data_IF_856788563776
#
_entry.id   IF_856788563776
#
_cell.length_a   1.000
_cell.length_b   1.000
_cell.length_c   1.000
_cell.angle_alpha   90.00
_cell.angle_beta   90.00
_cell.angle_gamma   90.00
#
_symmetry.space_group_name_H-M   'P 1'
#
loop_
_entity.id
_entity.type
_entity.pdbx_description
1 polymer ?
#
# COMPACT_ATOMS: atom_id res chain seq x y z
N UNK A 1 -10.44 -22.63 -16.79
CA UNK A 1 -10.97 -23.96 -16.36
C UNK A 1 -10.17 -23.46 -15.11
N UNK A 2 -10.51 -23.33 -13.46
CA UNK A 2 -10.53 -23.01 -12.76
C UNK A 2 -9.28 -23.44 -12.07
N UNK A 3 -8.33 -23.15 -11.89
CA UNK A 3 -6.84 -23.77 -11.83
C UNK A 3 -7.12 -24.63 -9.92
N UNK A 4 -6.54 -25.82 -10.18
CA UNK A 4 -6.56 -26.84 -9.37
C UNK A 4 -5.55 -26.82 -8.35
N UNK A 5 -6.22 -26.83 -7.03
CA UNK A 5 -5.26 -26.37 -5.96
C UNK A 5 -3.68 -27.72 -5.81
N UNK A 6 -2.76 -27.33 -6.15
CA UNK A 6 -2.24 -28.19 -6.18
C UNK A 6 -1.49 -29.16 -4.60
N UNK A 7 -1.29 -30.23 -4.54
CA UNK A 7 -1.15 -30.68 -3.47
C UNK A 7 0.17 -30.87 -2.57
N UNK A 8 1.38 -29.88 -3.03
CA UNK A 8 2.59 -29.85 -2.62
C UNK A 8 2.65 -28.74 -3.16
N UNK A 9 3.98 -27.88 -2.48
CA UNK A 9 4.54 -26.21 -2.79
C UNK A 9 5.79 -26.14 -2.42
N UNK A 10 6.96 -25.66 -3.14
CA UNK A 10 8.07 -25.04 -2.62
C UNK A 10 7.74 -23.38 -1.66
N UNK A 11 6.54 -22.94 -1.83
CA UNK A 11 6.32 -21.82 -1.23
C UNK A 11 4.64 -21.35 -1.39
N UNK A 12 4.16 -21.63 -0.35
CA UNK A 12 2.51 -20.97 -0.28
C UNK A 12 2.65 -19.54 0.00
N UNK A 13 1.76 -18.42 -0.62
CA UNK A 13 1.92 -17.26 -0.27
C UNK A 13 0.36 -17.01 0.04
N UNK A 14 -0.15 -16.27 0.75
CA UNK A 14 -1.75 -16.60 1.38
C UNK A 14 -1.70 -14.65 1.39
N UNK A 15 -3.14 -14.61 0.12
CA UNK A 15 -3.78 -13.18 0.42
C UNK A 15 -2.70 -12.42 -1.01
N UNK A 16 -3.90 -12.68 -2.76
CA UNK A 16 -4.02 -12.27 -3.72
C UNK A 16 -3.65 -10.39 -3.91
N UNK A 17 -3.77 -10.03 -3.18
CA UNK A 17 -3.09 -8.42 -3.19
C UNK A 17 -1.97 -7.94 -3.64
N UNK A 18 -1.20 -6.76 -4.25
CA UNK A 18 -0.24 -6.37 -4.77
C UNK A 18 0.98 -7.24 -3.56
N UNK A 19 1.31 -7.17 -2.47
CA UNK A 19 1.87 -7.51 -2.03
C UNK A 19 2.54 -9.21 -2.27
N UNK A 20 1.56 -10.42 -2.30
CA UNK A 20 1.48 -11.33 -2.72
C UNK A 20 1.39 -11.77 -4.30
N UNK A 21 1.27 -11.08 -4.78
CA UNK A 21 1.25 -10.95 -6.32
C UNK A 21 2.51 -10.84 -6.64
N UNK A 22 3.68 -9.39 -6.36
CA UNK A 22 4.48 -9.38 -6.39
C UNK A 22 5.51 -10.36 -5.50
N UNK A 23 5.26 -10.71 -4.58
CA UNK A 23 6.21 -12.09 -4.42
C UNK A 23 5.87 -13.42 -4.89
N UNK A 24 4.78 -13.47 -5.71
CA UNK A 24 4.95 -14.95 -6.49
C UNK A 24 5.38 -14.56 -7.60
N UNK A 25 5.38 -13.47 -7.80
CA UNK A 25 6.34 -12.76 -9.37
C UNK A 25 7.81 -12.94 -8.91
N UNK A 26 8.16 -12.62 -8.26
CA UNK A 26 9.83 -12.50 -7.57
C UNK A 26 10.33 -13.78 -6.93
N UNK A 27 9.51 -14.40 -6.59
CA UNK A 27 9.71 -16.28 -5.95
C UNK A 27 10.24 -16.77 -7.59
N UNK A 28 9.36 -16.91 -8.47
CA UNK A 28 9.23 -17.61 -9.67
C UNK A 28 10.40 -16.85 -10.90
N UNK A 29 10.66 -15.53 -10.85
CA UNK A 29 11.96 -15.05 -11.19
C UNK A 29 13.08 -15.81 -10.34
N UNK A 30 13.07 -15.96 -9.25
CA UNK A 30 14.49 -16.34 -8.53
C UNK A 30 14.52 -17.91 -8.50
N UNK A 31 13.82 -18.69 -9.56
CA UNK A 31 13.44 -20.07 -9.47
C UNK A 31 12.83 -20.58 -8.95
N UNK A 32 12.10 -20.80 -7.93
CA UNK A 32 11.43 -21.24 -6.89
C UNK A 32 10.13 -21.98 -8.18
N UNK A 33 10.14 -23.17 -8.11
CA UNK A 33 9.23 -24.21 -9.35
C UNK A 33 7.93 -23.95 -8.65
N UNK A 34 7.41 -24.51 -7.60
CA UNK A 34 6.36 -24.85 -6.90
C UNK A 34 5.36 -23.60 -6.09
N UNK A 35 5.35 -22.70 -6.66
CA UNK A 35 5.03 -20.89 -6.17
C UNK A 35 3.49 -21.64 -6.25
N UNK A 36 2.68 -21.27 -5.04
CA UNK A 36 1.48 -21.26 -4.99
C UNK A 36 0.84 -20.20 -4.35
N UNK A 37 -0.02 -19.50 -4.58
CA UNK A 37 -0.83 -18.13 -3.94
C UNK A 37 -2.28 -18.24 -3.58
N UNK A 38 -2.88 -18.24 -2.74
CA UNK A 38 -3.79 -18.29 -2.60
C UNK A 38 -4.74 -17.10 -2.08
N UNK A 39 -5.83 -16.83 -2.54
CA UNK A 39 -6.67 -15.74 -2.54
C UNK A 39 -8.35 -16.27 -2.10
N UNK A 40 -8.46 -15.26 -1.12
CA UNK A 40 -10.26 -16.13 -0.70
C UNK A 40 -11.04 -15.23 -1.62
N UNK A 41 -11.61 -14.34 -2.19
CA UNK A 41 -12.22 -13.41 -3.30
C UNK A 41 -12.08 -14.20 -4.41
N UNK A 42 -13.51 -14.01 -5.35
CA UNK A 42 -13.09 -14.55 -6.50
C UNK A 42 -12.31 -13.73 -7.48
N UNK A 43 -11.72 -12.63 -7.02
CA UNK A 43 -10.74 -11.84 -8.05
C UNK A 43 -9.28 -11.49 -6.75
N UNK A 44 -8.27 -11.64 -7.40
CA UNK A 44 -7.19 -10.69 -7.01
C UNK A 44 -6.75 -9.18 -6.95
N UNK A 45 -6.54 -8.88 -5.99
CA UNK A 45 -6.66 -7.45 -5.84
C UNK A 45 -7.82 -6.96 -5.22
N UNK A 46 -8.68 -7.25 -4.87
CA UNK A 46 -9.74 -6.95 -4.33
C UNK A 46 -9.73 -6.39 -3.17
N UNK A 47 -8.95 -6.85 -1.90
CA UNK A 47 -9.08 -6.36 -0.84
C UNK A 47 -8.06 -4.87 -0.75
N UNK A 48 -7.43 -4.55 0.69
CA UNK A 48 -6.47 -3.17 0.51
C UNK A 48 -6.21 -2.39 -0.58
N UNK A 49 -5.81 -3.18 -1.77
CA UNK A 49 -4.61 -2.94 -3.13
C UNK A 49 -5.92 -2.57 -3.68
N UNK A 50 -6.99 -3.08 -4.16
CA UNK A 50 -8.14 -2.36 -5.07
C UNK A 50 -9.12 -1.90 -4.50
N UNK A 51 -8.93 -0.72 -3.21
CA UNK A 51 -9.89 0.05 -2.53
C UNK A 51 -8.47 0.87 -2.20
N UNK A 52 -7.46 1.02 -2.76
CA UNK A 52 -6.98 2.19 -2.25
C UNK A 52 -6.82 3.67 -3.66
N UNK A 53 -6.81 4.71 -2.97
CA UNK A 53 -6.19 5.67 -4.33
C UNK A 53 -5.31 5.60 -5.28
N UNK A 54 -4.44 4.71 -5.50
CA UNK A 54 -3.58 5.02 -6.14
C UNK A 54 -2.42 5.38 -6.52
N UNK A 55 -2.04 6.18 -5.21
CA UNK A 55 -0.85 6.81 -5.14
C UNK A 55 0.18 6.19 -4.73
N UNK A 56 1.23 6.94 -5.74
CA UNK A 56 2.67 6.75 -5.63
C UNK A 56 3.50 7.90 -5.25
N UNK A 57 4.69 7.71 -4.47
CA UNK A 57 5.67 8.60 -3.87
C UNK A 57 6.96 7.88 -3.30
N UNK A 58 7.46 9.19 -2.97
CA UNK A 58 8.83 9.38 -2.56
C UNK A 58 8.95 10.19 -1.08
N UNK A 59 8.19 10.85 -1.13
CA UNK A 59 8.11 11.73 0.01
C UNK A 59 7.51 10.85 1.60
N UNK A 60 8.22 10.30 2.23
CA UNK A 60 8.06 10.20 3.56
C UNK A 60 9.14 10.75 4.55
N UNK A 61 8.88 10.83 5.94
CA UNK A 61 9.66 11.07 6.81
C UNK A 61 11.09 10.77 7.10
N UNK A 62 11.03 9.29 7.26
CA UNK A 62 11.48 7.94 7.29
C UNK A 62 12.86 7.56 6.15
N UNK A 63 14.34 7.58 6.45
CA UNK A 63 14.92 6.98 5.51
C UNK A 63 14.71 5.48 4.83
N UNK A 64 14.12 4.58 5.65
CA UNK A 64 13.90 2.98 5.08
C UNK A 64 12.63 2.84 3.72
N UNK A 65 11.51 4.57 4.37
CA UNK A 65 10.65 4.35 3.05
C UNK A 65 10.80 4.80 1.94
N UNK A 66 11.71 6.19 2.34
CA UNK A 66 11.93 7.01 1.43
C UNK A 66 13.13 5.92 0.24
N UNK A 67 13.99 5.00 0.68
CA UNK A 67 14.54 3.76 0.16
C UNK A 67 13.93 2.87 -0.28
N UNK A 68 12.95 2.05 0.12
CA UNK A 68 12.01 1.40 -0.67
C UNK A 68 11.20 2.28 -1.86
N UNK A 69 10.89 3.75 -1.66
CA UNK A 69 10.30 3.77 -2.72
C UNK A 69 11.26 4.40 -3.98
N UNK A 70 12.44 4.21 -3.69
CA UNK A 70 13.55 4.67 -4.53
C UNK A 70 13.90 3.12 -5.56
N UNK A 71 13.43 1.98 -4.78
CA UNK A 71 13.60 1.19 -5.61
C UNK A 71 12.38 0.79 -6.23
N UNK A 72 10.94 0.80 -5.60
CA UNK A 72 9.75 0.28 -6.15
C UNK A 72 9.08 1.08 -7.31
N UNK A 73 9.76 2.85 -7.08
CA UNK A 73 8.77 2.85 -8.05
C UNK A 73 9.49 3.29 -9.27
N UNK A 74 10.70 2.81 -9.63
CA UNK A 74 11.46 2.76 -11.06
C UNK A 74 10.77 1.71 -11.33
N UNK A 75 11.10 -0.05 -10.44
CA UNK A 75 10.22 -1.12 -10.66
C UNK A 75 8.58 -0.92 -11.12
N UNK A 76 7.81 -0.02 -11.13
CA UNK A 76 6.55 0.58 -11.61
C UNK A 76 6.78 0.90 -13.25
N UNK A 77 7.61 1.85 -12.83
CA UNK A 77 8.06 2.61 -14.41
C UNK A 77 8.44 1.37 -15.94
N UNK A 78 9.43 0.08 -15.38
CA UNK A 78 9.65 -0.80 -15.87
C UNK A 78 8.42 -1.92 -15.60
N UNK A 79 7.54 -1.79 -14.96
CA UNK A 79 6.56 -2.84 -14.99
C UNK A 79 6.11 -3.96 -16.41
N UNK A 80 5.73 -2.56 -17.30
CA UNK A 80 5.51 -2.81 -18.65
C UNK A 80 6.47 -3.92 -19.59
N UNK A 81 7.64 -3.53 -20.16
CA UNK A 81 8.95 -4.16 -19.94
C UNK A 81 8.45 -5.18 -19.55
N UNK A 82 8.79 -6.00 -18.14
CA UNK A 82 9.08 -7.10 -17.40
C UNK A 82 7.74 -7.89 -17.64
N UNK A 83 6.46 -7.03 -17.72
CA UNK A 83 4.97 -7.82 -17.64
C UNK A 83 4.32 -7.82 -18.47
N UNK A 84 4.72 -7.10 -19.41
CA UNK A 84 3.81 -6.96 -20.64
C UNK A 84 2.80 -6.14 -20.75
N UNK A 85 2.48 -5.36 -19.24
CA UNK A 85 0.61 -4.88 -18.52
C UNK A 85 1.41 -3.78 -17.80
N UNK A 86 0.96 -2.26 -18.48
CA UNK A 86 1.47 -1.03 -18.11
C UNK A 86 0.80 -0.73 -16.80
N UNK A 87 1.59 -0.30 -15.62
CA UNK A 87 0.71 0.29 -13.95
C UNK A 87 -0.02 1.67 -14.72
N UNK A 88 0.25 2.27 -15.82
CA UNK A 88 -0.41 3.31 -16.11
C UNK A 88 -0.72 4.36 -15.11
N UNK A 89 0.94 4.91 -15.06
CA UNK A 89 1.22 5.88 -14.25
C UNK A 89 0.85 7.32 -14.90
N UNK A 90 0.68 7.82 -13.75
CA UNK A 90 0.49 9.74 -14.16
C UNK A 90 1.63 10.09 -13.46
N UNK A 91 2.43 10.68 -13.71
CA UNK A 91 3.48 11.53 -12.40
C UNK A 91 2.57 13.27 -12.85
N UNK A 92 1.84 13.05 -12.01
CA UNK A 92 1.08 14.80 -11.41
C UNK A 92 1.86 15.63 -10.63
N UNK A 93 2.42 14.56 -9.23
CA UNK A 93 2.97 15.54 -8.65
C UNK A 93 1.81 15.03 -7.31
N UNK A 94 2.93 15.28 -6.09
CA UNK A 94 2.21 15.35 -4.86
C UNK A 94 2.76 16.48 -4.08
N UNK A 95 1.31 17.43 -3.80
CA UNK A 95 1.57 18.73 -2.84
C UNK A 95 1.03 18.75 -1.37
N UNK A 96 2.24 18.57 -0.92
CA UNK A 96 1.37 18.81 0.49
C UNK A 96 1.07 19.93 1.35
N UNK A 97 0.31 20.56 1.56
CA UNK A 97 -0.24 22.23 1.70
C UNK A 97 -0.17 21.84 3.35
N UNK A 98 0.60 22.76 3.94
CA UNK A 98 0.84 23.11 5.10
C UNK A 98 0.35 24.49 5.84
N UNK A 99 -0.86 23.69 6.92
CA UNK A 99 -1.54 25.04 7.17
C UNK A 99 -1.43 25.25 8.88
N UNK A 100 -0.35 24.49 9.71
CA UNK A 100 -0.26 24.69 10.97
C UNK A 100 1.60 24.62 11.26
N UNK A 101 2.24 25.51 12.12
CA UNK A 101 3.42 26.09 12.17
C UNK A 101 4.50 24.82 12.55
N UNK A 102 3.31 24.20 13.18
CA UNK A 102 4.62 22.76 13.71
C UNK A 102 4.69 21.47 12.47
N UNK A 103 3.21 21.89 11.88
CA UNK A 103 3.61 20.54 10.37
C UNK A 103 4.58 21.35 9.04
N UNK A 104 5.27 22.58 9.43
CA UNK A 104 6.18 23.57 8.78
C UNK A 104 7.65 23.17 9.31
N UNK A 105 8.00 23.07 10.75
CA UNK A 105 8.76 22.57 11.00
C UNK A 105 9.18 21.13 11.05
N UNK A 106 8.05 20.29 11.07
CA UNK A 106 8.27 18.56 10.51
C UNK A 106 9.27 18.70 9.13
N UNK A 107 7.95 19.25 8.18
CA UNK A 107 8.04 19.31 6.17
C UNK A 107 9.39 19.65 5.99
N UNK A 108 10.14 20.81 6.78
CA UNK A 108 11.27 21.15 6.48
C UNK A 108 12.23 20.43 6.64
N UNK A 109 12.48 19.58 8.04
CA UNK A 109 13.60 18.73 8.61
C UNK A 109 13.06 16.97 7.19
N UNK A 110 12.49 17.11 6.88
CA UNK A 110 11.89 15.62 6.14
C UNK A 110 11.98 16.00 4.76
N UNK A 111 12.05 17.38 4.09
CA UNK A 111 12.19 17.58 2.69
C UNK A 111 14.02 17.93 2.66
N UNK A 112 14.52 18.38 3.85
CA UNK A 112 16.22 18.09 4.34
C UNK A 112 16.64 16.98 3.51
N UNK A 113 15.63 15.53 4.74
CA UNK A 113 15.89 14.57 4.48
C UNK A 113 16.22 13.88 3.08
N UNK A 114 14.95 14.03 2.35
CA UNK A 114 14.93 13.63 1.19
C UNK A 114 15.71 13.93 0.21
N UNK A 115 16.03 15.30 0.13
CA UNK A 115 16.97 15.76 -1.07
C UNK A 115 18.30 15.24 -0.51
N UNK A 116 18.86 14.83 0.88
CA UNK A 116 19.97 14.88 0.89
C UNK A 116 20.23 13.02 0.41
N UNK A 117 18.73 12.16 0.66
CA UNK A 117 19.22 11.07 0.13
C UNK A 117 18.51 11.03 -1.38
N UNK A 118 18.48 12.06 -2.34
CA UNK A 118 18.75 12.29 -3.42
C UNK A 118 17.15 12.31 -3.72
N UNK A 119 16.13 12.13 -3.29
CA UNK A 119 14.89 12.48 -4.09
C UNK A 119 14.37 14.71 -3.80
N UNK A 120 14.01 14.60 -4.91
CA UNK A 120 13.89 15.94 -5.59
C UNK A 120 12.76 16.62 -5.41
N UNK A 121 12.56 16.77 -3.95
CA UNK A 121 11.07 17.44 -3.05
C UNK A 121 11.46 19.15 -3.47
N UNK A 122 10.92 19.81 -3.71
CA UNK A 122 11.01 21.23 -3.78
C UNK A 122 10.16 21.67 -2.80
N UNK A 123 10.43 22.68 -1.85
CA UNK A 123 9.88 23.56 -1.18
C UNK A 123 9.46 24.57 -1.22
N UNK A 124 7.73 25.25 -1.39
CA UNK A 124 7.00 25.90 -1.62
C UNK A 124 6.05 26.83 -0.65
N UNK A 125 6.64 28.04 -1.24
CA UNK A 125 5.99 29.23 -0.51
C UNK A 125 4.85 29.16 -0.27
N UNK A 126 3.91 29.97 0.06
CA UNK A 126 2.39 29.76 0.40
C UNK A 126 1.55 30.47 -0.89
N UNK A 127 2.44 31.32 -1.62
CA UNK A 127 2.11 31.72 -2.95
C UNK A 127 1.81 30.40 -4.26
N UNK A 128 3.27 29.79 -4.07
CA UNK A 128 3.26 28.81 -4.91
C UNK A 128 2.46 27.66 -4.32
N UNK A 129 1.92 27.41 -3.44
CA UNK A 129 1.26 26.44 -2.92
C UNK A 129 0.04 27.38 -3.50
N UNK A 130 -0.82 28.15 -3.15
CA UNK A 130 -2.30 28.83 -3.48
C UNK A 130 -2.30 28.35 -5.32
N UNK A 131 -1.15 28.59 -6.18
CA UNK A 131 -1.23 28.53 -7.13
C UNK A 131 -1.71 27.17 -7.87
N UNK A 132 -0.19 26.54 -7.30
CA UNK A 132 -0.14 24.59 -7.61
C UNK A 132 -1.56 24.03 -7.50
N UNK A 133 -1.99 24.20 -5.75
CA UNK A 133 -3.02 23.75 -5.87
C UNK A 133 -4.72 23.88 -6.27
N UNK A 134 -4.72 24.96 -7.41
CA UNK A 134 -6.02 25.42 -7.99
C UNK A 134 -6.32 23.93 -8.51
N UNK A 135 -7.91 23.66 -8.71
CA UNK A 135 -8.85 24.38 -8.06
C UNK A 135 -9.08 24.77 -6.75
N UNK A 136 -8.17 24.10 -5.46
CA UNK A 136 -8.52 24.01 -4.22
C UNK A 136 -8.35 25.48 -3.44
N UNK A 137 -8.83 26.10 -2.74
CA UNK A 137 -8.40 27.32 -2.04
C UNK A 137 -7.82 26.91 -0.62
N UNK A 138 -6.65 27.85 -0.85
CA UNK A 138 -5.60 27.44 0.43
C UNK A 138 -5.23 28.65 1.11
N UNK A 139 -6.49 29.56 1.31
CA UNK A 139 -6.12 30.85 2.01
C UNK A 139 -5.02 31.10 2.96
N UNK A 140 -5.52 30.37 3.89
CA UNK A 140 -4.42 29.38 5.12
C UNK A 140 -3.43 28.62 5.16
N UNK A 141 -2.59 28.38 3.70
CA UNK A 141 -1.45 27.55 3.71
C UNK A 141 -0.01 28.67 4.15
N UNK A 142 0.88 27.88 4.66
CA UNK A 142 1.88 28.63 5.70
C UNK A 142 3.09 28.36 4.24
N UNK A 143 3.32 27.35 4.01
CA UNK A 143 4.06 26.66 2.97
C UNK A 143 3.48 25.04 2.17
N UNK A 144 4.41 24.83 1.54
CA UNK A 144 4.26 23.33 1.19
C UNK A 144 5.47 22.60 0.14
N UNK A 145 5.26 21.37 -0.18
CA UNK A 145 6.30 20.90 -0.69
C UNK A 145 5.47 19.70 -1.61
N UNK A 146 6.24 19.85 -2.97
CA UNK A 146 5.96 19.37 -4.26
C UNK A 146 6.95 18.15 -4.23
N UNK A 147 6.82 17.20 -4.70
CA UNK A 147 8.24 16.16 -5.64
C UNK A 147 6.92 15.86 -7.12
N UNK A 148 7.26 16.26 -8.07
CA UNK A 148 6.73 16.20 -9.53
C UNK A 148 7.06 14.63 -10.09
N UNK A 149 8.01 13.80 -9.62
CA UNK A 149 8.04 12.18 -9.84
C UNK A 149 7.01 10.97 -9.04
N UNK A 150 6.38 11.91 -8.49
CA UNK A 150 4.46 11.32 -7.75
C UNK A 150 3.85 11.67 -8.65
N UNK A 151 2.94 10.53 -8.21
CA UNK A 151 1.81 10.41 -8.64
C UNK A 151 1.18 9.39 -8.22
N UNK A 152 0.26 8.61 -9.39
CA UNK A 152 -0.58 8.14 -9.25
C UNK A 152 -0.37 6.48 -9.99
N UNK A 153 -0.78 5.58 -9.83
CA UNK A 153 -0.55 4.29 -10.98
C UNK A 153 -1.82 3.37 -10.09
N UNK A 154 -2.38 2.80 -11.52
CA UNK A 154 -3.83 1.81 -11.38
C UNK A 154 -3.42 0.59 -10.31
N UNK A 155 -4.07 0.14 -9.43
CA UNK A 155 -3.85 -0.80 -8.50
C UNK A 155 -3.95 -2.04 -9.36
N UNK A 156 -5.33 -2.17 -10.07
CA UNK A 156 -5.77 -3.49 -10.99
C UNK A 156 -4.98 -3.74 -11.57
N UNK A 157 -4.38 -2.68 -12.58
CA UNK A 157 -3.42 -3.35 -13.81
C UNK A 157 -2.07 -3.80 -12.89
N UNK A 158 -1.59 -3.05 -12.00
CA UNK A 158 -0.23 -3.58 -11.15
C UNK A 158 -0.53 -4.82 -10.37
N UNK A 159 -1.58 -5.27 -9.83
CA UNK A 159 -1.67 -6.86 -9.53
C UNK A 159 -2.03 -7.43 -10.41
N UNK A 160 -2.17 -7.30 -11.68
CA UNK A 160 -2.98 -8.19 -13.12
C UNK A 160 -1.36 -8.25 -13.63
N UNK A 161 -0.64 -7.32 -13.90
CA UNK A 161 0.62 -7.63 -14.16
C UNK A 161 1.58 -8.90 -13.70
N UNK A 162 2.22 -8.75 -12.25
CA UNK A 162 2.52 -9.41 -11.24
C UNK A 162 1.73 -10.69 -11.75
N UNK A 163 0.20 -11.17 -11.50
CA UNK A 163 -0.52 -12.28 -11.43
C UNK A 163 -0.41 -13.18 -12.61
N UNK A 164 -0.17 -11.98 -14.17
CA UNK A 164 0.27 -13.24 -15.17
C UNK A 164 1.23 -13.15 -15.56
N UNK A 165 2.01 -12.67 -14.94
CA UNK A 165 3.86 -12.86 -14.93
C UNK A 165 3.95 -14.29 -14.42
N UNK A 166 3.80 -14.30 -12.94
CA UNK A 166 3.85 -15.31 -11.95
C UNK A 166 3.28 -16.70 -13.13
N UNK A 167 1.98 -16.36 -13.34
CA UNK A 167 1.59 -17.48 -13.73
C UNK A 167 2.39 -18.22 -15.42
N UNK A 168 2.77 -17.18 -16.13
CA UNK A 168 3.32 -17.26 -17.44
C UNK A 168 5.13 -18.42 -16.48
N UNK A 169 5.06 -17.66 -15.27
CA UNK A 169 6.72 -18.64 -14.85
C UNK A 169 6.21 -20.15 -14.09
N UNK A 170 4.74 -19.84 -14.15
CA UNK A 170 4.53 -21.64 -13.52
C UNK A 170 3.76 -21.30 -12.13
N UNK A 171 3.55 -20.03 -11.82
CA UNK A 171 3.07 -20.21 -10.13
C UNK A 171 1.44 -20.56 -11.04
N UNK A 172 1.20 -21.44 -9.53
CA UNK A 172 -0.55 -21.54 -9.39
C UNK A 172 -1.47 -20.70 -8.50
N UNK A 173 -1.95 -19.23 -9.16
CA UNK A 173 -2.59 -18.54 -8.69
C UNK A 173 -4.31 -19.25 -8.57
N UNK A 174 -4.83 -18.91 -7.39
CA UNK A 174 -5.75 -19.75 -6.84
C UNK A 174 -6.97 -18.85 -6.13
N UNK A 175 -8.26 -18.44 -6.63
CA UNK A 175 -9.06 -17.94 -6.29
C UNK A 175 -10.51 -18.43 -5.25
N UNK A 176 -10.90 -17.71 -4.71
CA UNK A 176 -12.52 -18.67 -4.11
C UNK A 176 -11.80 -19.57 -2.81
N UNK A 177 -10.21 -19.38 -2.68
CA UNK A 177 -9.64 -20.71 -1.67
C UNK A 177 -9.51 -19.69 -0.68
N UNK A 178 -10.11 -20.04 0.33
CA UNK A 178 -9.75 -19.89 1.76
C UNK A 178 -9.13 -20.43 2.60
N UNK A 179 -8.09 -19.82 3.07
CA UNK A 179 -7.13 -21.00 4.04
C UNK A 179 -8.04 -20.61 5.73
N UNK A 180 -7.94 -21.60 5.97
CA UNK A 180 -8.50 -22.23 7.06
C UNK A 180 -7.54 -22.40 8.44
N UNK A 181 -6.38 -22.76 8.03
CA UNK A 181 -5.12 -23.52 9.26
C UNK A 181 -4.33 -23.59 8.51
N UNK A 182 -2.83 -23.50 9.28
CA UNK A 182 -1.61 -24.01 8.90
C UNK A 182 -1.40 -24.90 10.01
N UNK A 183 -0.60 -26.06 9.49
CA UNK A 183 -0.20 -27.35 10.39
C UNK A 183 1.17 -27.00 10.49
N UNK A 184 1.51 -27.85 11.61
CA UNK A 184 2.98 -27.34 12.05
C UNK A 184 3.43 -28.62 12.54
N UNK A 185 5.06 -29.24 11.88
CA UNK A 185 5.80 -29.90 12.41
C UNK A 185 6.64 -29.61 13.39
N UNK A 186 6.34 -29.55 14.70
CA UNK A 186 7.00 -29.17 15.59
C UNK A 186 7.12 -27.74 15.64
N UNK A 187 8.66 -27.04 15.29
CA UNK A 187 8.81 -25.50 15.22
C UNK A 187 8.32 -25.34 13.58
N UNK A 188 8.38 -26.13 12.89
CA UNK A 188 8.43 -25.69 11.54
C UNK A 188 6.83 -25.94 10.49
N UNK A 189 6.44 -25.40 9.52
CA UNK A 189 5.34 -25.58 8.73
C UNK A 189 5.99 -26.69 8.11
N UNK A 190 4.33 -26.99 7.97
CA UNK A 190 3.94 -28.59 7.48
C UNK A 190 3.26 -28.70 6.25
N UNK A 191 2.10 -27.72 6.44
CA UNK A 191 0.93 -27.60 5.54
C UNK A 191 0.32 -26.53 6.18
N UNK A 192 -0.27 -25.92 4.57
CA UNK A 192 -1.44 -24.78 4.57
C UNK A 192 -3.30 -25.18 4.16
N UNK A 193 -3.78 -25.36 5.32
CA UNK A 193 -5.33 -26.33 5.33
C UNK A 193 -6.15 -24.80 4.22
N UNK A 194 -7.00 -25.59 3.29
CA UNK A 194 -8.27 -24.45 2.58
C UNK A 194 -9.27 -25.25 2.54
N UNK A 195 -10.37 -24.27 2.39
CA UNK A 195 -11.82 -24.76 1.87
C UNK A 195 -11.72 -26.05 0.54
N UNK A 196 -10.84 -26.03 -0.20
CA UNK A 196 -10.33 -26.74 -1.31
C UNK A 196 -9.40 -27.70 -1.02
N UNK A 197 -8.76 -28.02 -0.22
CA UNK A 197 -8.21 -29.10 0.47
C UNK A 197 -6.58 -28.56 1.41
N UNK A 198 -5.74 -29.11 1.20
CA UNK A 198 -4.78 -29.14 1.76
C UNK A 198 -3.19 -29.14 1.05
N UNK A 199 -2.10 -28.10 1.33
CA UNK A 199 -1.43 -27.84 -0.10
C UNK A 199 -0.20 -28.35 1.41
N UNK A 200 0.52 -29.19 0.99
CA UNK A 200 1.80 -29.54 1.72
C UNK A 200 3.37 -28.85 1.72
N UNK A 201 3.91 -27.78 2.62
CA UNK A 201 4.50 -26.92 2.08
C UNK A 201 5.79 -26.86 3.30
N UNK A 202 7.00 -26.36 3.18
CA UNK A 202 8.01 -25.83 4.35
C UNK A 202 7.86 -24.09 4.49
N UNK A 203 7.56 -23.24 3.64
CA UNK A 203 7.40 -22.23 3.02
C UNK A 203 6.02 -21.38 2.98
N UNK A 204 5.50 -20.74 4.36
CA UNK A 204 4.42 -19.66 3.53
C UNK A 204 4.88 -18.18 3.89
N UNK A 205 4.33 -17.30 3.39
CA UNK A 205 4.41 -15.82 3.36
C UNK A 205 2.60 -15.39 3.53
N UNK A 206 2.68 -14.97 4.68
CA UNK A 206 1.49 -13.84 5.06
C UNK A 206 1.68 -12.38 4.38
N UNK A 207 1.04 -12.76 3.54
CA UNK A 207 0.75 -11.65 2.58
C UNK A 207 -0.96 -11.11 2.43
N UNK A 208 -1.65 -11.59 3.82
CA UNK A 208 -2.72 -10.61 3.87
C UNK A 208 -3.51 -9.80 4.09
N UNK A 209 -2.40 -8.82 4.38
CA UNK A 209 -2.78 -7.06 4.78
C UNK A 209 -3.68 -7.30 6.10
N UNK A 210 -4.53 -6.14 6.19
CA UNK A 210 -5.56 -6.46 7.73
C UNK A 210 -5.99 -7.10 7.59
N UNK A 211 -5.92 -8.39 7.43
CA UNK A 211 -5.90 -9.86 8.01
C UNK A 211 -4.80 -10.40 8.38
N UNK A 212 -3.93 -10.34 8.37
CA UNK A 212 -2.58 -10.93 8.97
C UNK A 212 -2.18 -11.40 9.81
N UNK A 213 -3.04 -11.05 11.01
CA UNK A 213 -3.16 -11.21 12.46
C UNK A 213 -3.59 -12.98 12.42
N UNK A 214 -4.63 -13.35 11.67
CA UNK A 214 -5.43 -14.07 11.89
C UNK A 214 -4.61 -15.19 11.11
N UNK A 215 -3.63 -15.50 10.16
CA UNK A 215 -2.61 -16.20 9.65
C UNK A 215 -1.36 -16.88 10.93
N UNK A 216 -1.02 -15.64 11.37
CA UNK A 216 0.13 -15.61 12.80
C UNK A 216 -0.37 -16.00 13.62
N UNK A 217 -1.48 -16.24 13.99
CA UNK A 217 -2.22 -16.61 15.26
C UNK A 217 -2.25 -18.27 15.03
N UNK A 218 -2.30 -19.04 14.00
CA UNK A 218 -2.24 -20.58 13.63
C UNK A 218 -0.85 -21.06 13.72
N UNK A 219 0.22 -20.02 13.64
CA UNK A 219 1.70 -20.41 14.00
C UNK A 219 1.80 -19.92 15.51
N UNK A 220 1.00 -19.27 16.31
CA UNK A 220 1.12 -18.99 17.58
C UNK A 220 1.91 -17.40 18.02
N UNK A 221 1.90 -16.58 16.32
CA UNK A 221 2.40 -15.70 16.53
C UNK A 221 1.62 -14.48 16.93
N UNK A 222 1.83 -13.07 17.40
CA UNK A 222 1.15 -11.99 17.69
C UNK A 222 1.59 -10.81 16.70
N UNK A 223 1.04 -10.11 15.38
CA UNK A 223 1.47 -9.37 14.96
C UNK A 223 0.74 -8.17 15.48
N UNK A 224 1.60 -6.64 15.64
CA UNK A 224 1.06 -5.76 16.27
C UNK A 224 0.19 -5.09 14.74
N UNK A 225 -0.57 -5.56 14.13
CA UNK A 225 -0.98 -4.84 12.89
C UNK A 225 -2.87 -4.96 12.87
N UNK A 226 -3.29 -3.92 13.42
CA UNK A 226 -4.90 -3.63 13.21
C UNK A 226 -5.59 -3.18 11.85
N UNK A 227 -6.21 -3.31 11.89
CA UNK A 227 -7.44 -2.61 10.78
C UNK A 227 -7.83 -1.63 10.87
N UNK A 228 -7.95 -0.50 9.62
CA UNK A 228 -8.82 0.91 10.28
C UNK A 228 -9.20 0.67 8.79
N UNK A 229 -10.43 1.38 9.28
CA UNK A 229 -10.95 1.71 8.02
C UNK A 229 -11.13 3.13 7.56
N UNK A 230 -10.82 3.04 6.46
CA UNK A 230 -10.53 4.53 5.76
C UNK A 230 -11.97 4.78 4.43
N UNK A 231 -12.32 5.43 4.05
CA UNK A 231 -13.24 5.88 2.89
C UNK A 231 -12.75 7.03 1.65
N UNK A 232 -13.35 6.78 0.80
CA UNK A 232 -12.97 7.85 -0.45
C UNK A 232 -14.24 8.15 -1.30
N UNK A 233 -14.60 8.59 -1.54
CA UNK A 233 -15.50 9.37 -2.79
C UNK A 233 -15.01 9.61 -4.14
N UNK A 234 -15.50 9.70 -5.48
CA UNK A 234 -15.32 9.90 -6.48
C UNK A 234 -16.59 11.25 -7.05
N UNK A 235 -16.21 12.17 -7.54
CA UNK A 235 -17.24 13.08 -8.32
C UNK A 235 -17.71 12.23 -9.42
N UNK A 236 -18.65 12.60 -10.21
CA UNK A 236 -18.89 12.77 -11.66
C UNK A 236 -17.94 14.08 -12.59
N UNK A 237 -17.75 13.80 -13.37
CA UNK A 237 -17.22 15.06 -14.25
C UNK A 237 -16.68 16.35 -14.39
N UNK A 238 -16.11 16.91 -13.74
CA UNK A 238 -15.85 18.68 -13.47
C UNK A 238 -14.79 18.55 -14.83
N UNK A 239 -15.33 19.79 -15.50
CA UNK A 239 -14.60 20.20 -17.25
C UNK A 239 -13.51 21.23 -16.45
N UNK A 240 -13.61 21.76 -15.05
CA UNK A 240 -12.69 22.55 -14.49
C UNK A 240 -11.31 22.50 -13.84
N UNK A 241 -10.98 20.97 -14.14
CA UNK A 241 -9.61 20.70 -13.76
C UNK A 241 -8.92 20.63 -14.80
N UNK A 242 -7.54 21.09 -14.45
CA UNK A 242 -6.21 21.13 -15.17
C UNK A 242 -5.56 19.63 -14.99
N UNK A 243 -5.13 19.40 -16.29
CA UNK A 243 -4.83 18.36 -16.78
C UNK A 243 -3.53 18.06 -15.54
N UNK A 244 -2.66 19.40 -15.49
CA UNK A 244 -1.47 19.32 -14.43
C UNK A 244 -2.22 19.29 -13.07
N UNK A 245 -3.77 19.08 -12.46
CA UNK A 245 -3.80 19.24 -11.21
C UNK A 245 -2.97 17.96 -10.62
N UNK A 246 -2.01 18.53 -9.41
CA UNK A 246 -1.37 17.01 -8.17
C UNK A 246 -2.52 16.70 -7.83
N UNK A 247 -1.93 15.55 -7.14
CA UNK A 247 -2.36 15.16 -5.79
C UNK A 247 -2.16 15.95 -4.70
N UNK A 248 -3.28 16.76 -4.10
CA UNK A 248 -3.58 17.60 -3.49
C UNK A 248 -3.50 17.01 -1.75
N UNK A 249 -3.00 17.17 -1.05
CA UNK A 249 -3.32 17.18 0.36
C UNK A 249 -3.01 17.92 1.25
N UNK A 250 -3.93 18.65 2.37
CA UNK A 250 -4.37 19.10 3.08
C UNK A 250 -3.97 18.20 4.05
N UNK A 251 -2.54 18.83 4.90
CA UNK A 251 -2.04 17.75 5.75
C UNK A 251 -2.52 17.44 7.22
N UNK A 252 -2.96 19.03 7.44
CA UNK A 252 -3.36 19.36 8.80
C UNK A 252 -5.22 18.46 9.10
N UNK A 253 -5.67 17.92 7.97
CA UNK A 253 -7.17 17.59 7.81
C UNK A 253 -7.10 16.35 7.51
N UNK A 254 -5.98 15.52 6.85
CA UNK A 254 -5.67 14.42 6.21
C UNK A 254 -6.66 14.38 5.23
N UNK A 255 -7.05 15.30 4.65
CA UNK A 255 -7.91 15.57 3.27
C UNK A 255 -7.01 15.29 1.92
N UNK A 256 -7.80 14.69 1.34
CA UNK A 256 -6.82 14.86 -0.37
C UNK A 256 -7.94 14.87 -1.42
N UNK A 257 -7.08 15.19 -2.41
CA UNK A 257 -7.65 15.16 -4.25
C UNK A 257 -7.19 14.81 -5.10
N UNK A 258 -7.22 14.06 -5.56
CA UNK A 258 -6.98 13.28 -7.30
C UNK A 258 -7.82 14.27 -8.21
N UNK A 259 -7.58 13.92 -9.30
CA UNK A 259 -8.03 13.62 -10.75
C UNK A 259 -8.24 11.86 -10.68
N UNK A 260 -9.67 11.63 -11.03
CA UNK A 260 -10.14 10.48 -11.14
C UNK A 260 -11.19 10.48 -12.31
N UNK A 261 -9.96 9.79 -13.84
CA UNK A 261 -11.31 9.78 -14.45
C UNK A 261 -11.70 11.49 -15.27
N UNK A 262 -12.89 11.75 -15.52
CA UNK A 262 -13.44 12.69 -15.76
C UNK A 262 -13.67 14.25 -14.31
N UNK A 263 -13.58 13.25 -13.03
CA UNK A 263 -13.49 13.95 -11.94
C UNK A 263 -12.74 13.91 -11.02
N UNK A 264 -13.16 13.73 -9.88
CA UNK A 264 -12.04 14.03 -8.78
C UNK A 264 -12.51 13.08 -7.74
N UNK A 265 -11.15 11.97 -7.24
CA UNK A 265 -11.55 11.64 -5.91
C UNK A 265 -11.09 12.07 -4.80
N UNK A 266 -11.67 12.19 -4.03
CA UNK A 266 -11.64 12.81 -2.54
C UNK A 266 -11.61 11.80 -1.02
N UNK A 267 -10.84 11.98 -0.48
CA UNK A 267 -10.44 11.23 0.82
C UNK A 267 -10.45 11.91 2.17
N UNK A 268 -11.07 11.61 3.22
CA UNK A 268 -10.57 12.44 4.83
C UNK A 268 -10.35 11.15 5.77
N UNK A 269 -9.54 11.13 6.02
CA UNK A 269 -9.16 10.43 7.76
C UNK A 269 -9.81 10.85 9.33
N UNK A 270 -10.40 9.67 9.56
CA UNK A 270 -11.63 9.98 10.12
C UNK A 270 -10.60 9.68 12.01
N UNK A 271 -10.26 10.83 12.30
CA UNK A 271 -9.15 10.48 13.72
C UNK A 271 -9.86 9.72 14.64
N UNK A 272 -11.13 9.46 14.74
CA UNK A 272 -12.39 8.80 16.17
C UNK A 272 -12.17 7.54 15.57
N UNK A 273 -11.81 7.13 14.31
CA UNK A 273 -11.95 5.68 13.89
C UNK A 273 -11.44 4.47 14.64
N UNK A 274 -12.88 3.74 14.61
CA UNK A 274 -12.29 2.40 15.58
C UNK A 274 -11.67 1.49 14.55
N UNK A 275 -10.97 0.48 15.13
CA UNK A 275 -10.04 0.09 14.69
C UNK A 275 -11.13 -1.51 14.67
N UNK A 276 -10.74 -2.71 13.72
CA UNK A 276 -12.07 -3.27 13.41
C UNK A 276 -11.84 -3.36 11.46
N UNK A 277 -12.91 -4.77 11.54
CA UNK A 277 -12.92 -4.92 9.81
C UNK A 277 -13.83 -4.74 8.59
N UNK A 278 -14.53 -3.99 9.59
CA UNK A 278 -16.10 -2.68 8.65
C UNK A 278 -15.65 -2.08 7.69
N UNK A 279 -16.16 -2.19 6.71
CA UNK A 279 -15.88 -1.76 5.19
C UNK A 279 -16.83 -1.48 4.73
N UNK A 280 -18.10 -0.66 5.06
CA UNK A 280 -18.90 0.13 5.34
C UNK A 280 -18.72 1.50 4.97
N UNK A 281 -19.54 1.81 4.27
CA UNK A 281 -19.36 3.85 4.30
C UNK A 281 -20.05 4.46 5.58
N UNK A 282 -19.57 5.01 6.31
CA UNK A 282 -20.01 5.77 7.36
C UNK A 282 -20.60 7.10 6.81
N UNK A 283 -21.86 7.14 7.10
CA UNK A 283 -22.08 8.29 6.16
C UNK A 283 -21.93 9.63 7.27
N UNK A 284 -21.74 9.44 8.43
CA UNK A 284 -21.64 10.63 9.16
C UNK A 284 -20.73 11.37 9.13
N UNK A 285 -19.64 10.44 8.87
CA UNK A 285 -18.38 10.83 8.40
C UNK A 285 -17.95 11.51 7.03
N UNK A 286 -18.41 10.74 6.20
CA UNK A 286 -18.88 11.11 4.57
C UNK A 286 -19.76 12.44 4.74
N UNK A 287 -20.52 13.17 5.34
CA UNK A 287 -20.89 14.18 5.63
C UNK A 287 -19.90 15.60 5.58
N UNK A 288 -18.70 14.97 7.38
CA UNK A 288 -18.30 15.90 7.10
C UNK A 288 -17.09 16.54 6.40
N UNK A 289 -16.95 14.90 5.51
CA UNK A 289 -15.82 14.92 4.61
C UNK A 289 -16.56 15.69 3.50
N UNK A 290 -17.45 15.35 2.87
CA UNK A 290 -17.84 16.49 2.12
C UNK A 290 -17.83 18.37 2.46
N UNK A 291 -18.35 18.29 3.62
CA UNK A 291 -18.84 19.88 3.70
C UNK A 291 -16.89 19.98 3.69
N UNK A 292 -16.01 19.54 4.42
CA UNK A 292 -14.65 19.59 4.19
C UNK A 292 -13.87 20.30 2.82
N UNK A 293 -14.51 18.97 1.78
CA UNK A 293 -13.90 19.44 0.56
C UNK A 293 -14.90 20.08 0.04
N UNK A 294 -16.02 20.52 -0.09
CA UNK A 294 -16.22 21.53 -0.31
C UNK A 294 -15.53 23.31 -0.15
N UNK A 295 -15.45 23.39 0.90
CA UNK A 295 -15.00 24.46 2.06
C UNK A 295 -12.95 24.91 1.36
N UNK A 296 -12.32 23.44 0.82
CA UNK A 296 -11.28 23.44 0.09
C UNK A 296 -11.40 23.95 -1.59
N UNK A 297 -12.69 23.10 -2.41
CA UNK A 297 -12.79 22.67 -3.35
C UNK A 297 -14.46 23.30 -3.98
N UNK A 298 -14.77 24.58 -3.79
CA UNK A 298 -15.76 24.54 -3.93
C UNK A 298 -16.98 24.06 -4.93
N UNK A 299 -16.00 23.56 -6.55
CA UNK A 299 -16.61 23.09 -7.44
C UNK A 299 -16.88 22.08 -7.13
N UNK A 300 -16.98 21.05 -5.96
CA UNK A 300 -17.30 19.71 -5.55
C UNK A 300 -18.89 20.38 -5.02
N UNK A 301 -19.19 21.22 -5.01
CA UNK A 301 -20.78 21.54 -4.60
C UNK A 301 -22.15 21.50 -5.28
N UNK A 302 -21.22 21.29 -6.67
CA UNK A 302 -22.45 21.61 -7.98
C UNK A 302 -22.10 20.27 -8.56
N UNK A 303 -21.36 19.66 -7.80
CA UNK A 303 -21.24 17.84 -8.73
C UNK A 303 -21.64 16.93 -8.32
N UNK A 304 -22.59 15.80 -8.74
CA UNK A 304 -22.88 14.47 -8.30
C UNK A 304 -21.99 13.59 -7.57
N UNK A 305 -22.10 12.66 -6.80
CA UNK A 305 -21.20 11.60 -6.14
C UNK A 305 -21.49 10.40 -7.61
N UNK A 306 -20.62 10.11 -7.84
CA UNK A 306 -20.46 8.96 -8.76
C UNK A 306 -19.70 7.58 -8.04
N UNK A 307 -19.48 7.76 -7.29
CA UNK A 307 -18.73 6.36 -6.40
C UNK A 307 -18.22 6.79 -5.19
N UNK A 308 -18.41 5.86 -4.28
CA UNK A 308 -18.12 5.96 -2.89
C UNK A 308 -17.08 4.51 -3.19
N UNK A 309 -16.23 4.40 -1.83
CA UNK A 309 -15.55 3.09 -0.93
C UNK A 309 -15.40 3.20 -0.18
N UNK A 310 -14.74 2.51 0.72
CA UNK A 310 -14.51 1.53 1.70
C UNK A 310 -13.44 0.84 2.13
N UNK A 311 -11.95 1.50 2.63
CA UNK A 311 -11.06 -0.24 2.72
C UNK A 311 -10.42 0.08 4.02
N UNK A 312 -9.42 -0.88 4.14
CA UNK A 312 -8.61 -0.81 5.29
C UNK A 312 -7.35 -0.39 5.26
N UNK A 313 -6.98 0.02 6.23
CA UNK A 313 -5.39 0.20 6.18
C UNK A 313 -5.43 -0.68 7.29
N UNK A 314 -3.91 -1.10 7.04
CA UNK A 314 -3.10 -2.38 8.35
C UNK A 314 -1.69 -1.65 8.88
N UNK A 315 -2.69 -1.04 10.23
CA UNK A 315 -1.91 0.19 10.71
C UNK A 315 -1.20 -1.01 11.71
N UNK A 316 0.16 -0.60 11.92
CA UNK A 316 1.36 -0.88 13.10
C UNK A 316 1.47 0.55 13.75
N UNK A 317 2.21 0.43 15.37
CA UNK A 317 2.40 1.18 16.10
C UNK A 317 2.89 2.32 15.46
N UNK A 318 4.39 1.95 15.10
CA UNK A 318 5.40 3.54 14.08
C UNK A 318 4.85 3.51 12.51
N UNK A 319 3.79 2.77 11.97
CA UNK A 319 3.19 2.91 10.72
C UNK A 319 4.43 2.67 9.96
N UNK A 320 5.34 2.11 10.31
CA UNK A 320 6.50 0.62 9.01
C UNK A 320 5.84 -0.27 8.93
N UNK A 321 6.08 -1.00 7.83
CA UNK A 321 5.70 -2.58 7.57
C UNK A 321 6.30 -3.11 8.25
N UNK A 322 5.96 -4.73 8.85
CA UNK A 322 6.55 -5.56 9.11
C UNK A 322 6.81 -6.30 7.64
N UNK A 323 8.27 -6.93 7.05
CA UNK A 323 8.69 -7.00 5.86
C UNK A 323 9.83 -8.31 6.71
N UNK A 324 9.92 -10.02 6.44
CA UNK A 324 11.10 -10.35 6.93
C UNK A 324 10.58 -11.89 7.66
N UNK A 325 11.60 -11.82 8.00
CA UNK A 325 11.40 -13.10 8.89
C UNK A 325 10.46 -13.52 9.95
N UNK A 326 10.16 -14.39 10.69
CA UNK A 326 9.69 -14.66 11.93
C UNK A 326 10.46 -15.63 12.76
N UNK A 327 9.70 -15.98 14.16
CA UNK A 327 10.65 -17.01 14.98
C UNK A 327 10.09 -18.02 14.59
N UNK A 328 8.87 -18.42 13.73
CA UNK A 328 8.58 -19.43 13.51
C UNK A 328 9.18 -19.49 11.80
N UNK A 329 10.11 -21.12 11.68
CA UNK A 329 10.36 -21.17 10.39
C UNK A 329 9.61 -21.86 9.21
N UNK A 330 9.98 -21.01 8.57
CA UNK A 330 9.89 -20.99 7.46
C UNK A 330 8.21 -20.47 7.14
N UNK A 331 7.92 -19.47 8.16
CA UNK A 331 7.01 -18.46 8.10
C UNK A 331 7.42 -17.16 7.87
N UNK A 332 7.02 -16.42 6.68
CA UNK A 332 7.45 -14.58 6.32
C UNK A 332 6.54 -13.87 6.82
N UNK A 333 6.27 -12.69 7.09
CA UNK A 333 5.48 -11.63 7.10
C UNK A 333 6.08 -10.25 5.92
N UNK A 334 4.79 -9.96 5.27
CA UNK A 334 4.75 -8.89 4.81
C UNK A 334 3.54 -8.08 4.55
N UNK A 335 3.43 -7.19 5.50
CA UNK A 335 2.06 -6.88 6.11
C UNK A 335 2.18 -5.44 6.80
N UNK A 336 1.47 -4.51 7.35
CA UNK A 336 1.17 -3.62 8.61
C UNK A 336 1.73 -2.05 7.52
N UNK A 337 1.42 -1.99 5.99
CA UNK A 337 1.91 -0.66 5.88
C UNK A 337 1.12 0.45 6.16
N UNK A 338 -0.06 0.63 6.85
CA UNK A 338 -0.30 1.95 7.13
C UNK A 338 -0.77 2.83 6.31
N UNK A 339 -1.40 2.46 5.11
CA UNK A 339 -1.51 3.14 3.79
C UNK A 339 -0.83 3.06 2.40
N UNK A 340 0.14 3.36 2.88
CA UNK A 340 1.34 3.04 1.84
C UNK A 340 1.73 2.00 1.10
N UNK A 341 1.26 0.89 1.73
CA UNK A 341 1.43 -0.61 0.81
C UNK A 341 1.38 -0.11 -0.78
N UNK A 342 0.55 0.03 -1.29
CA UNK A 342 0.91 0.05 -2.61
C UNK A 342 1.65 -0.05 -3.52
N UNK A 343 2.53 1.44 -3.17
CA UNK A 343 3.37 1.34 -3.88
C UNK A 343 5.14 1.26 -3.16
N UNK A 344 4.75 0.48 -2.25
CA UNK A 344 5.74 -0.60 -2.22
C UNK A 344 5.86 -2.23 -2.17
N UNK A 345 4.67 -2.32 -2.92
CA UNK A 345 4.57 -3.76 -3.19
C UNK A 345 5.52 -4.46 -4.00
N UNK A 346 5.88 -3.70 -5.10
CA UNK A 346 7.45 -4.22 -5.92
C UNK A 346 8.34 -4.62 -5.42
N UNK A 347 9.01 -3.56 -4.40
CA UNK A 347 10.41 -3.15 -3.69
C UNK A 347 9.95 -4.84 -2.70
N UNK A 348 8.75 -4.88 -2.01
CA UNK A 348 8.93 -5.98 -0.76
C UNK A 348 8.78 -7.19 -1.25
N UNK A 349 7.98 -7.80 -2.18
CA UNK A 349 7.74 -8.46 -2.89
C UNK A 349 9.22 -9.90 -3.47
N UNK A 350 9.79 -8.39 -3.87
CA UNK A 350 11.45 -9.15 -4.42
C UNK A 350 12.43 -9.45 -3.07
N UNK A 351 11.90 -8.58 -2.15
CA UNK A 351 13.11 -8.58 -0.59
C UNK A 351 12.39 -9.68 -0.21
N UNK A 352 11.70 -10.26 0.07
CA UNK A 352 10.77 -11.51 0.63
C UNK A 352 11.07 -12.69 -0.06
N UNK A 353 11.30 -12.55 -1.52
CA UNK A 353 11.72 -13.25 -2.72
C UNK A 353 13.56 -13.59 -2.28
N UNK A 354 14.19 -12.64 -2.04
CA UNK A 354 15.25 -12.47 -1.52
C UNK A 354 15.94 -13.67 -0.21
N UNK A 355 14.88 -12.65 0.58
CA UNK A 355 15.01 -13.72 2.12
C UNK A 355 14.63 -15.30 1.69
N UNK A 356 13.62 -15.88 1.16
CA UNK A 356 13.30 -16.72 0.94
C UNK A 356 14.61 -17.97 -0.37
N UNK A 357 14.92 -17.49 -1.11
CA UNK A 357 16.01 -17.88 -1.74
C UNK A 357 17.52 -17.60 -1.84
N UNK A 358 17.62 -16.54 -0.80
CA UNK A 358 18.96 -16.28 -0.28
C UNK A 358 19.12 -16.24 0.84
N UNK A 359 18.55 -16.58 2.00
CA UNK A 359 18.75 -16.22 3.53
C UNK A 359 18.67 -14.90 3.72
N UNK A 360 19.20 -13.69 3.04
CA UNK A 360 19.07 -12.35 3.90
C UNK A 360 19.06 -11.63 2.60
N UNK A 361 18.16 -9.96 2.65
CA UNK A 361 18.01 -9.22 1.58
C UNK A 361 19.40 -8.93 1.11
N UNK A 362 19.58 -8.57 -0.60
CA UNK A 362 20.46 -8.21 -1.16
C UNK A 362 20.35 -6.47 -1.53
N UNK A 363 19.25 -5.95 -1.98
CA UNK A 363 18.70 -4.84 -2.71
C UNK A 363 18.72 -3.70 -1.24
N UNK A 364 18.39 -3.95 -0.15
CA UNK A 364 17.91 -3.03 0.99
C UNK A 364 18.12 -3.86 2.25
N UNK A 365 18.89 -3.37 3.26
CA UNK A 365 18.84 -3.85 4.30
C UNK A 365 17.12 -3.20 5.15
N UNK A 366 16.82 -4.27 5.66
CA UNK A 366 15.49 -4.40 6.19
C UNK A 366 15.63 -4.09 8.01
N UNK A 367 16.36 -4.44 8.34
CA UNK A 367 16.71 -5.09 9.62
C UNK A 367 15.30 -3.86 10.21
N UNK A 368 15.24 -2.90 9.82
CA UNK A 368 14.17 -1.62 10.61
C UNK A 368 13.04 -2.28 10.73
N UNK A 369 12.84 -3.01 9.79
CA UNK A 369 11.08 -3.55 9.28
C UNK A 369 10.69 -5.30 9.99
N UNK A 370 11.82 -5.80 10.37
CA UNK A 370 11.49 -6.83 11.21
C UNK A 370 10.77 -6.92 12.19
N UNK A 371 9.84 -8.14 12.36
CA UNK A 371 8.91 -7.97 13.66
C UNK A 371 9.25 -7.57 14.69
N UNK A 372 10.42 -8.24 15.42
CA UNK A 372 11.41 -8.02 16.59
C UNK A 372 11.63 -6.55 16.84
N UNK A 373 11.77 -5.50 16.22
CA UNK A 373 11.86 -4.05 16.45
C UNK A 373 10.41 -3.90 17.35
N UNK A 374 9.48 -4.40 17.78
CA UNK A 374 8.77 -4.07 18.32
C UNK A 374 8.79 -4.41 20.15
N UNK A 375 9.74 -5.26 20.37
CA UNK A 375 10.82 -5.66 21.43
C UNK A 375 11.36 -4.43 22.08
N UNK A 376 11.93 -3.88 21.38
CA UNK A 376 12.43 -2.60 21.42
C UNK A 376 11.63 -1.36 22.22
N UNK A 377 12.04 -0.32 23.06
CA UNK A 377 11.17 0.70 23.29
C UNK A 377 11.16 2.16 22.46
N UNK A 378 12.06 1.55 21.36
CA UNK A 378 12.26 3.36 20.66
C UNK A 378 12.13 2.87 19.33
N UNK A 379 10.70 3.35 18.88
CA UNK A 379 10.22 3.01 17.71
C UNK A 379 10.60 4.37 16.75
N UNK A 380 11.07 4.22 15.48
CA UNK A 380 11.03 5.35 14.58
C UNK A 380 9.55 5.32 13.86
N UNK A 381 8.90 6.46 13.80
CA UNK A 381 8.17 6.44 13.43
C UNK A 381 7.85 7.00 12.59
N UNK A 382 7.01 6.64 11.14
CA UNK A 382 6.18 7.52 9.85
C UNK A 382 5.40 8.26 10.07
N UNK A 383 5.82 9.89 9.59
CA UNK A 383 4.11 10.30 9.90
C UNK A 383 3.50 11.16 8.84
N UNK A 384 4.05 10.87 7.68
CA UNK A 384 3.77 11.46 6.26
C UNK A 384 2.32 10.34 5.81
N UNK A 385 1.79 9.98 6.80
CA UNK A 385 0.90 8.73 6.70
C UNK A 385 -0.62 9.60 6.83
N UNK A 386 -1.56 9.49 5.86
CA UNK A 386 -2.88 10.14 5.48
C UNK A 386 -3.62 9.23 5.90
#
# INVERSE_FOLDING_TARGET
MPTRLPATADAVILGGGVMGASTAYHLCKAGIQKVVLLEREPFFGTGATGRCAGGIRYQFNTEINIRLSQISLPMLDALEEETGISALIRKCGYLFVLTREIDVEHFQKTVELQNRLGVSTEWLDSQEVRKLAQPCFFEDALAGCINREDGLADPHSVVSAYINAAKRLGASCVTECNVTGIEMDGEHIAAVQTNQGSVSTRIVVNACGPWSQKPASWVGLELPVKPLRRQWLVTEGITAIPESFPFVIDFAQSLYFHSEGPGILTGMSNPHEKFGEDQSIDPLWEENHIEKAIQRMPLLGATGIKARQAGLYEVTPDAHPIVGKTPVGGFYVVTGFSGHGFMHGPVCGMLISELISGGHTKSLDISELELDRFENSQLNREYNVI
#
